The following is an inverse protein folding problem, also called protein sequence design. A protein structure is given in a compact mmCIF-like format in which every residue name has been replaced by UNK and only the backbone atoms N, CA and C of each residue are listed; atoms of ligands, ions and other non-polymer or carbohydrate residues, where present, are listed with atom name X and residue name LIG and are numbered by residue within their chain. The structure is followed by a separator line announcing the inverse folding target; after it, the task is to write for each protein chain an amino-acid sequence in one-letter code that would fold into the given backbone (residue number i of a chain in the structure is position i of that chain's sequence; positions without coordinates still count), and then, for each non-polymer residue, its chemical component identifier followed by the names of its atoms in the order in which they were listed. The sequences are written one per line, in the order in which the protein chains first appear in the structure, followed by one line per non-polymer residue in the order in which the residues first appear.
data_IF_078487377521
#
_entry.id   IF_078487377521
#
_cell.length_a   1.000
_cell.length_b   1.000
_cell.length_c   1.000
_cell.angle_alpha   90.00
_cell.angle_beta   90.00
_cell.angle_gamma   90.00
#
_symmetry.space_group_name_H-M   'P 1'
#
loop_
_entity.id
_entity.type
_entity.pdbx_description
1 polymer ?
#
# COMPACT_ATOMS: atom_id res chain seq x y z
N UNK A 1 -4.25 -10.44 21.19
CA UNK A 1 -2.82 -9.52 20.10
C UNK A 1 -4.62 -8.28 19.94
N UNK A 2 -5.36 -7.90 20.92
CA UNK A 2 -5.89 -6.58 20.93
C UNK A 2 -6.03 -5.93 20.10
N UNK A 3 -7.01 -6.49 18.88
CA UNK A 3 -7.29 -6.01 17.45
C UNK A 3 -6.38 -5.49 16.40
N UNK A 4 -5.09 -5.79 16.91
CA UNK A 4 -3.78 -5.53 15.53
C UNK A 4 -3.84 -6.40 14.65
N UNK A 5 -3.59 -5.47 13.16
CA UNK A 5 -3.45 -6.53 12.29
C UNK A 5 -2.50 -7.04 11.91
N UNK A 6 -1.91 -8.15 12.64
CA UNK A 6 -0.51 -9.23 13.24
C UNK A 6 -1.59 -10.32 12.50
N UNK A 7 -0.60 -10.92 11.50
CA UNK A 7 -0.79 -12.54 11.58
C UNK A 7 0.21 -13.48 11.94
N UNK A 8 0.03 -14.78 12.60
CA UNK A 8 1.15 -15.74 13.33
C UNK A 8 0.50 -16.88 12.77
N UNK A 9 1.52 -17.40 12.11
CA UNK A 9 1.38 -19.05 11.57
C UNK A 9 2.46 -19.87 11.34
N UNK A 10 2.68 -20.77 11.26
CA UNK A 10 3.79 -21.71 11.37
C UNK A 10 3.95 -22.48 9.66
N UNK A 11 5.19 -22.51 9.43
CA UNK A 11 5.28 -23.29 8.30
C UNK A 11 6.35 -24.68 8.44
N UNK A 12 5.73 -26.10 8.23
CA UNK A 12 6.38 -27.24 9.26
C UNK A 12 6.87 -26.81 10.72
N UNK A 13 7.66 -26.63 11.12
CA UNK A 13 7.99 -25.98 12.83
C UNK A 13 8.54 -24.62 13.01
N UNK A 14 8.14 -23.96 12.13
CA UNK A 14 9.18 -22.73 11.75
C UNK A 14 8.00 -21.63 11.93
N UNK A 15 8.07 -20.84 13.20
CA UNK A 15 6.86 -19.67 13.46
C UNK A 15 7.35 -18.30 12.70
N UNK A 16 6.66 -18.12 12.09
CA UNK A 16 6.74 -16.55 11.27
C UNK A 16 5.21 -15.86 11.53
N UNK A 17 5.91 -14.33 11.39
CA UNK A 17 4.91 -13.19 11.78
C UNK A 17 4.76 -12.61 10.71
N UNK A 18 3.65 -11.99 10.17
CA UNK A 18 3.61 -10.79 9.20
C UNK A 18 2.51 -9.47 10.62
N UNK A 19 3.47 -9.18 10.23
CA UNK A 19 3.20 -7.02 10.99
C UNK A 19 2.81 -6.05 9.80
N UNK A 20 1.29 -6.29 9.67
CA UNK A 20 0.83 -4.99 9.24
C UNK A 20 0.23 -3.91 9.45
N UNK A 21 0.83 -3.33 11.13
CA UNK A 21 0.86 -2.54 11.87
C UNK A 21 1.24 -1.73 11.30
N UNK A 22 1.12 -0.09 12.04
CA UNK A 22 1.36 1.35 11.72
C UNK A 22 2.98 1.45 12.08
N UNK A 23 4.33 1.65 11.55
CA UNK A 23 5.58 1.37 11.57
C UNK A 23 5.69 2.06 12.65
N UNK A 24 5.89 1.15 14.06
CA UNK A 24 6.05 1.94 15.35
C UNK A 24 7.05 1.29 16.34
N UNK A 25 7.45 0.22 15.27
CA UNK A 25 8.38 -1.27 16.08
C UNK A 25 7.84 -2.28 16.12
N UNK A 26 9.17 -3.19 16.20
CA UNK A 26 8.40 -4.93 16.11
C UNK A 26 7.91 -4.85 17.68
N UNK A 27 6.74 -5.94 17.51
CA UNK A 27 6.27 -6.26 18.59
C UNK A 27 7.15 -6.97 19.60
N UNK A 28 7.99 -6.55 20.39
CA UNK A 28 8.92 -7.63 20.85
C UNK A 28 8.48 -9.47 21.47
N UNK A 29 7.41 -9.49 21.89
CA UNK A 29 6.97 -10.90 22.25
C UNK A 29 7.00 -11.96 21.14
N UNK A 30 6.33 -11.02 20.27
CA UNK A 30 6.13 -12.39 18.87
C UNK A 30 7.50 -11.89 18.26
N UNK A 31 8.35 -11.15 18.14
CA UNK A 31 9.89 -11.32 17.45
C UNK A 31 10.71 -12.43 18.09
N UNK A 32 10.57 -12.19 19.59
CA UNK A 32 11.45 -13.40 20.52
C UNK A 32 10.64 -14.55 20.14
N UNK A 33 9.44 -15.03 20.04
CA UNK A 33 8.70 -16.14 19.32
C UNK A 33 8.87 -16.50 18.16
N UNK A 34 9.03 -15.46 16.99
CA UNK A 34 9.21 -15.86 15.62
C UNK A 34 10.66 -16.41 15.58
N UNK A 35 10.66 -17.11 14.11
CA UNK A 35 12.01 -17.50 13.43
C UNK A 35 11.93 -16.29 12.49
N UNK A 36 10.89 -15.78 11.72
CA UNK A 36 11.06 -14.91 10.60
C UNK A 36 9.53 -13.51 11.08
N UNK A 37 9.88 -12.59 11.09
CA UNK A 37 9.19 -11.42 11.31
C UNK A 37 8.96 -10.49 10.33
N UNK A 38 8.01 -10.91 9.03
CA UNK A 38 7.66 -9.86 8.18
C UNK A 38 7.18 -8.60 8.79
N UNK A 39 7.34 -7.01 8.08
CA UNK A 39 6.98 -5.88 8.37
C UNK A 39 6.21 -5.49 7.29
N UNK A 40 5.17 -4.78 7.15
CA UNK A 40 4.69 -4.32 5.78
C UNK A 40 5.23 -2.74 5.31
N UNK A 41 5.58 -1.98 6.18
CA UNK A 41 6.13 -0.96 6.06
C UNK A 41 7.68 -0.89 7.02
N UNK A 42 8.32 -1.54 6.66
CA UNK A 42 10.32 -1.78 7.43
C UNK A 42 10.66 -0.71 6.99
N UNK A 43 10.71 0.73 7.98
CA UNK A 43 11.16 1.62 8.13
C UNK A 43 12.62 1.84 8.19
N UNK A 44 13.49 2.19 6.97
CA UNK A 44 15.06 1.78 6.79
C UNK A 44 16.06 2.66 8.25
N UNK A 45 15.27 3.70 8.69
CA UNK A 45 16.18 4.66 9.91
C UNK A 45 15.02 4.43 11.27
N UNK A 46 14.12 2.78 11.47
CA UNK A 46 14.07 2.39 12.54
C UNK A 46 15.12 1.37 13.17
N UNK A 47 15.82 1.31 14.36
CA UNK A 47 16.35 0.50 14.72
C UNK A 47 15.97 -0.80 15.15
N UNK A 48 14.55 -1.05 15.76
CA UNK A 48 14.05 -2.58 16.02
C UNK A 48 13.71 -2.68 14.87
N UNK A 49 13.65 -2.81 13.28
CA UNK A 49 13.48 -2.81 12.29
C UNK A 49 15.09 -3.13 11.54
N UNK A 50 16.00 -3.06 12.28
CA UNK A 50 17.35 -3.47 11.96
C UNK A 50 17.48 -4.83 12.16
N UNK A 51 17.01 -5.69 13.37
CA UNK A 51 17.18 -6.54 13.39
C UNK A 51 16.98 -7.93 12.93
N UNK A 52 18.21 -8.78 13.10
CA UNK A 52 18.54 -9.98 11.74
C UNK A 52 16.82 -10.67 11.34
N UNK A 53 16.13 -10.89 12.32
CA UNK A 53 14.82 -11.58 11.63
C UNK A 53 13.91 -10.95 11.47
N UNK A 54 14.31 -9.69 11.07
CA UNK A 54 12.93 -8.60 10.06
C UNK A 54 13.19 -8.49 9.05
N UNK A 55 11.94 -8.45 8.13
CA UNK A 55 12.06 -8.68 6.77
C UNK A 55 11.07 -7.95 6.27
N UNK A 56 11.42 -7.01 4.91
CA UNK A 56 10.48 -6.23 4.51
C UNK A 56 9.29 -7.09 3.45
N UNK A 57 8.20 -6.70 3.51
CA UNK A 57 7.27 -7.67 2.57
C UNK A 57 6.78 -6.61 1.06
N UNK A 58 6.32 -7.15 0.31
CA UNK A 58 6.20 -6.01 -1.14
C UNK A 58 4.83 -5.65 -0.94
N UNK A 59 4.49 -3.95 -1.63
CA UNK A 59 3.25 -3.20 -1.69
C UNK A 59 2.14 -3.82 -1.63
N UNK A 60 1.13 -3.92 -1.37
CA UNK A 60 -0.29 -5.15 -1.02
C UNK A 60 -1.35 -3.98 -0.79
N UNK A 61 -2.56 -4.15 -0.89
CA UNK A 61 -3.73 -3.65 -1.36
C UNK A 61 -4.78 -4.33 -0.69
N UNK A 62 -5.56 -3.88 0.45
CA UNK A 62 -7.14 -4.80 0.74
C UNK A 62 -8.02 -5.07 -0.39
N UNK A 63 -7.99 -6.59 -0.50
CA UNK A 63 -9.29 -7.00 -1.58
C UNK A 63 -10.34 -7.87 -0.88
N UNK A 64 -11.16 -8.42 -1.54
CA UNK A 64 -12.51 -9.50 -0.97
C UNK A 64 -12.28 -10.78 -0.98
N UNK A 65 -11.86 -10.98 0.16
CA UNK A 65 -11.42 -12.58 0.64
C UNK A 65 -12.63 -13.07 1.39
N UNK A 66 -13.71 -13.08 1.68
CA UNK A 66 -15.05 -13.59 2.11
C UNK A 66 -14.59 -14.81 2.02
N UNK A 67 -14.50 -15.45 0.80
CA UNK A 67 -14.52 -17.01 0.58
C UNK A 67 -13.68 -17.33 1.03
N UNK A 68 -12.42 -16.88 1.53
CA UNK A 68 -11.04 -17.85 1.95
C UNK A 68 -11.17 -17.38 3.41
N UNK A 69 -11.53 -16.41 4.07
CA UNK A 69 -12.01 -16.16 5.02
C UNK A 69 -12.42 -17.01 6.09
N UNK A 70 -13.85 -17.37 5.31
CA UNK A 70 -14.84 -18.40 5.98
C UNK A 70 -14.35 -19.59 5.88
N UNK A 71 -14.11 -19.82 4.91
CA UNK A 71 -13.15 -21.43 4.99
C UNK A 71 -11.91 -21.86 5.74
N UNK A 72 -11.02 -20.70 6.19
CA UNK A 72 -9.76 -20.74 7.19
C UNK A 72 -10.24 -20.88 8.76
N UNK A 73 -11.16 -19.62 8.81
CA UNK A 73 -12.07 -19.77 10.62
C UNK A 73 -13.39 -20.48 10.17
N UNK A 74 -14.08 -20.71 9.64
CA UNK A 74 -15.09 -21.61 9.78
C UNK A 74 -16.20 -21.44 10.83
N UNK A 75 -16.17 -22.22 11.85
CA UNK A 75 -16.75 -22.51 12.79
C UNK A 75 -16.27 -21.52 13.74
N UNK A 76 -14.78 -21.23 13.99
CA UNK A 76 -13.85 -21.04 15.19
C UNK A 76 -13.91 -19.51 14.77
N UNK A 77 -14.18 -18.77 14.30
CA UNK A 77 -15.06 -17.28 14.32
C UNK A 77 -15.90 -16.76 15.48
N UNK A 78 -17.25 -17.88 15.50
CA UNK A 78 -17.54 -17.61 16.72
C UNK A 78 -17.13 -17.99 17.71
N UNK A 79 -16.49 -18.91 17.70
CA UNK A 79 -15.73 -19.45 19.47
C UNK A 79 -14.57 -18.10 20.19
N UNK A 80 -14.26 -17.14 18.81
CA UNK A 80 -13.34 -15.78 19.07
C UNK A 80 -14.15 -14.58 19.19
N UNK A 81 -14.78 -14.32 18.35
CA UNK A 81 -15.55 -13.33 18.23
C UNK A 81 -16.79 -12.90 18.31
N UNK A 82 -17.75 -12.22 19.14
CA UNK A 82 -19.02 -11.94 19.06
C UNK A 82 -19.39 -11.75 17.45
N UNK A 83 -20.76 -12.19 17.53
CA UNK A 83 -21.36 -12.10 16.14
C UNK A 83 -21.44 -11.22 15.48
N UNK A 84 -21.88 -9.69 15.82
CA UNK A 84 -21.57 -8.38 15.72
C UNK A 84 -20.56 -8.40 15.31
N UNK A 85 -19.57 -8.90 15.98
CA UNK A 85 -17.79 -8.04 14.96
C UNK A 85 -17.45 -8.95 13.90
N UNK A 86 -17.85 -10.42 13.57
CA UNK A 86 -17.92 -11.44 12.76
C UNK A 86 -18.84 -10.77 11.56
N UNK A 87 -19.64 -10.44 12.20
CA UNK A 87 -20.72 -9.44 10.67
C UNK A 87 -20.12 -8.16 10.33
N UNK A 88 -19.23 -7.27 11.24
CA UNK A 88 -18.63 -6.21 10.67
C UNK A 88 -17.44 -6.97 10.11
N UNK A 89 -16.79 -7.63 9.94
CA UNK A 89 -15.61 -8.00 9.72
C UNK A 89 -15.78 -8.24 7.94
N UNK A 90 -16.89 -9.29 7.94
CA UNK A 90 -17.60 -10.08 6.77
C UNK A 90 -17.81 -8.63 5.79
N UNK A 91 -18.70 -7.32 6.66
CA UNK A 91 -19.25 -6.53 6.20
C UNK A 91 -18.00 -5.56 5.10
N UNK A 92 -16.93 -5.59 5.97
CA UNK A 92 -15.86 -4.53 5.87
C UNK A 92 -15.35 -5.64 4.52
N UNK A 93 -15.08 -6.76 4.37
CA UNK A 93 -14.60 -7.35 3.37
C UNK A 93 -15.03 -6.99 1.94
N UNK A 94 -17.07 -7.59 2.09
CA UNK A 94 -17.12 -7.59 1.29
C UNK A 94 -17.64 -6.06 0.26
N UNK A 95 -17.23 -5.19 0.94
CA UNK A 95 -17.38 -3.72 0.23
C UNK A 95 -15.54 -3.95 -0.59
N UNK A 96 -14.80 -4.35 -0.35
CA UNK A 96 -13.52 -4.65 -1.34
C UNK A 96 -13.93 -5.30 -2.59
N UNK A 97 -13.21 -4.56 -3.44
CA UNK A 97 -13.21 -5.22 -4.45
C UNK A 97 -12.57 -6.57 -5.40
N UNK A 98 -13.04 -7.56 -5.60
CA UNK A 98 -12.23 -8.92 -6.19
C UNK A 98 -10.68 -8.37 -6.72
N UNK A 99 -9.88 -9.49 -6.42
CA UNK A 99 -8.68 -9.13 -6.92
C UNK A 99 -8.57 -8.86 -8.12
N UNK A 100 -9.15 -10.15 -9.52
CA UNK A 100 -9.54 -10.33 -10.42
C UNK A 100 -10.46 -9.15 -11.15
N UNK A 101 -10.95 -8.25 -10.30
CA UNK A 101 -11.47 -6.95 -10.86
C UNK A 101 -10.37 -5.54 -11.30
N UNK A 102 -9.21 -5.97 -10.94
CA UNK A 102 -7.87 -4.97 -11.28
C UNK A 102 -7.59 -5.15 -12.06
N UNK A 103 -8.26 -4.80 -13.19
CA UNK A 103 -7.59 -5.32 -14.88
C UNK A 103 -7.56 -4.44 -15.33
N UNK A 104 -6.59 -3.83 -16.62
CA UNK A 104 -5.59 -2.76 -16.55
C UNK A 104 -6.91 -2.13 -17.36
N UNK A 105 -7.28 -0.74 -16.94
CA UNK A 105 -8.55 -0.19 -17.42
C UNK A 105 -8.03 1.17 -18.31
N UNK A 106 -8.95 1.41 -19.48
CA UNK A 106 -8.84 2.75 -20.38
C UNK A 106 -8.36 4.31 -19.75
N UNK A 107 -7.61 3.99 -19.98
CA UNK A 107 -7.31 5.44 -19.17
C UNK A 107 -8.11 7.24 -19.99
N UNK A 108 -8.56 7.73 -19.19
CA UNK A 108 -9.15 9.21 -19.50
C UNK A 108 -7.93 10.05 -20.03
N UNK A 109 -7.98 10.70 -21.44
CA UNK A 109 -6.82 11.31 -21.69
C UNK A 109 -6.86 12.67 -20.63
N UNK A 110 -5.95 12.98 -20.02
CA UNK A 110 -5.63 14.15 -18.86
C UNK A 110 -6.66 14.19 -17.71
N UNK A 111 -7.32 13.11 -17.37
CA UNK A 111 -8.36 12.88 -16.19
C UNK A 111 -7.43 12.87 -15.35
N UNK A 112 -7.40 13.10 -14.12
CA UNK A 112 -6.80 12.84 -12.88
C UNK A 112 -7.72 12.93 -11.64
N UNK A 113 -7.88 11.45 -11.15
CA UNK A 113 -8.33 11.32 -9.53
C UNK A 113 -7.32 11.18 -8.57
N UNK A 114 -7.87 12.33 -7.52
CA UNK A 114 -7.39 12.05 -6.32
C UNK A 114 -8.19 12.49 -5.29
N UNK A 115 -8.66 11.54 -4.23
CA UNK A 115 -8.89 11.39 -3.04
C UNK A 115 -8.31 11.48 -1.87
N UNK A 116 -8.34 12.02 -0.43
CA UNK A 116 -7.99 11.70 0.44
C UNK A 116 -8.13 12.21 1.49
N UNK A 117 -8.16 11.67 2.97
CA UNK A 117 -8.72 12.20 4.32
C UNK A 117 -7.28 13.47 4.66
N UNK A 118 -7.64 14.23 5.44
CA UNK A 118 -7.10 15.31 5.88
C UNK A 118 -6.39 14.42 7.25
N UNK A 119 -5.11 14.45 8.04
CA UNK A 119 -4.28 13.71 9.05
C UNK A 119 -3.88 14.55 9.95
N UNK A 120 -4.32 14.57 10.97
CA UNK A 120 -4.36 15.09 12.68
C UNK A 120 -2.41 15.31 12.76
N UNK A 121 -1.62 14.28 12.49
CA UNK A 121 -0.50 14.42 13.28
C UNK A 121 0.31 14.17 11.65
N UNK A 122 -0.11 15.01 10.55
CA UNK A 122 0.54 14.33 9.61
C UNK A 122 0.94 16.08 8.58
N UNK A 123 1.28 17.07 9.09
CA UNK A 123 0.85 18.11 7.83
C UNK A 123 1.83 18.39 7.03
N UNK A 124 2.79 17.96 7.16
CA UNK A 124 4.03 17.27 5.51
C UNK A 124 3.06 16.88 4.43
N UNK A 125 2.77 15.46 4.89
CA UNK A 125 1.70 14.69 3.93
C UNK A 125 0.21 15.76 3.54
N UNK A 126 0.08 16.10 4.28
CA UNK A 126 -1.81 16.98 4.39
C UNK A 126 -1.33 17.79 3.09
N UNK A 127 -0.05 19.19 3.36
CA UNK A 127 0.67 19.98 2.66
C UNK A 127 1.04 19.19 1.33
N UNK A 128 1.54 18.45 0.43
CA UNK A 128 1.67 17.73 -0.37
C UNK A 128 1.09 17.61 -0.98
N UNK A 129 -0.15 16.79 -0.25
CA UNK A 129 -1.46 16.75 -1.11
C UNK A 129 -2.56 17.95 -1.13
N UNK A 130 -2.49 18.60 -0.15
CA UNK A 130 -3.21 20.35 -0.73
C UNK A 130 -2.26 20.72 -1.92
N UNK A 131 -0.85 20.59 -1.86
CA UNK A 131 -0.41 21.50 -3.42
C UNK A 131 -0.65 20.30 -4.52
N UNK A 132 -0.69 19.13 -4.53
CA UNK A 132 -1.15 18.21 -5.65
C UNK A 132 -3.11 18.30 -6.33
N UNK A 133 -3.60 19.19 -5.39
CA UNK A 133 -5.15 19.20 -5.65
C UNK A 133 -4.72 20.55 -6.37
N UNK A 134 -4.42 21.28 -5.60
CA UNK A 134 -4.08 22.85 -6.23
C UNK A 134 -3.73 22.98 -7.51
N UNK A 135 -2.46 22.07 -7.87
CA UNK A 135 -2.39 22.08 -8.89
C UNK A 135 -3.24 21.16 -10.29
N UNK A 136 -3.53 20.17 -9.88
CA UNK A 136 -4.20 19.57 -10.59
C UNK A 136 -5.48 20.49 -10.71
N UNK A 137 -6.52 21.25 -10.07
CA UNK A 137 -7.33 22.37 -10.13
C UNK A 137 -7.02 23.40 -11.12
N UNK A 138 -5.84 24.15 -11.49
CA UNK A 138 -5.31 24.88 -11.57
C UNK A 138 -4.99 25.06 -12.89
N UNK A 139 -4.65 23.20 -13.35
CA UNK A 139 -4.26 23.44 -14.59
C UNK A 139 -5.21 23.17 -15.73
N UNK A 140 -5.39 23.90 -16.14
CA UNK A 140 -6.57 24.16 -17.31
C UNK A 140 -6.18 22.73 -18.60
N UNK A 141 -5.28 22.27 -18.55
CA UNK A 141 -5.11 20.82 -19.28
C UNK A 141 -5.75 20.05 -18.71
N UNK A 142 -5.91 19.76 -17.20
CA UNK A 142 -6.56 18.59 -16.64
C UNK A 142 -8.08 18.60 -15.95
N UNK A 143 -8.49 17.36 -16.66
CA UNK A 143 -9.82 17.31 -16.04
C UNK A 143 -10.33 16.48 -14.63
N UNK A 144 -9.46 17.54 -13.38
CA UNK A 144 -10.08 17.12 -12.16
C UNK A 144 -10.80 16.65 -11.40
N UNK A 145 -11.27 15.06 -10.45
CA UNK A 145 -11.89 14.80 -10.03
C UNK A 145 -11.35 14.72 -8.78
N UNK A 146 -11.64 14.77 -7.64
CA UNK A 146 -11.76 14.55 -6.03
C UNK A 146 -11.06 15.52 -5.14
N UNK A 147 -10.35 15.66 -3.98
CA UNK A 147 -10.21 16.66 -3.09
C UNK A 147 -9.77 15.90 -1.81
N UNK A 148 -10.29 16.89 -1.06
CA UNK A 148 -10.03 15.95 0.60
C UNK A 148 -11.12 15.93 0.91
N UNK A 149 -11.22 14.81 2.03
CA UNK A 149 -12.71 14.71 2.45
C UNK A 149 -12.70 15.32 3.74
N UNK A 150 -13.67 16.19 4.11
CA UNK A 150 -14.09 17.39 4.96
C UNK A 150 -13.80 15.96 6.28
N UNK A 151 -13.71 16.70 7.54
CA UNK A 151 -13.15 16.16 8.75
C UNK A 151 -14.61 15.97 9.50
N UNK A 152 -15.18 15.16 10.20
CA UNK A 152 -16.26 14.84 11.13
C UNK A 152 -15.87 15.90 12.00
N UNK A 153 -14.57 16.12 12.54
CA UNK A 153 -14.70 17.29 13.88
C UNK A 153 -14.98 18.67 13.29
N UNK A 154 -14.84 19.00 12.08
CA UNK A 154 -14.76 20.08 10.95
C UNK A 154 -14.14 21.06 11.17
N UNK A 155 -12.88 20.48 12.10
CA UNK A 155 -11.28 21.01 11.80
C UNK A 155 -10.60 20.62 10.51
N UNK A 156 -10.92 21.67 9.15
CA UNK A 156 -10.27 20.62 8.28
C UNK A 156 -8.13 21.51 7.94
N UNK A 157 -8.04 22.30 9.35
CA UNK A 157 -6.57 22.31 9.47
C UNK A 157 -5.97 23.68 8.05
N UNK A 158 -7.25 24.30 7.62
CA UNK A 158 -7.15 25.67 6.90
C UNK A 158 -7.01 25.22 4.88
N UNK A 159 -7.22 24.00 5.37
CA UNK A 159 -7.49 23.23 3.75
C UNK A 159 -9.01 23.07 3.28
N UNK A 160 -9.83 24.22 3.59
CA UNK A 160 -11.07 24.20 2.96
C UNK A 160 -11.08 24.40 1.22
N UNK A 161 -10.16 24.98 0.99
CA UNK A 161 -10.74 25.33 -0.94
C UNK A 161 -9.88 23.90 -1.40
N UNK A 162 -9.39 22.87 -0.97
CA UNK A 162 -9.05 21.84 -1.76
C UNK A 162 -9.84 20.36 -1.40
N UNK A 163 -10.92 20.93 -0.16
CA UNK A 163 -12.06 19.86 -0.10
C UNK A 163 -12.75 19.48 -1.32
N UNK A 164 -13.59 18.25 -0.96
CA UNK A 164 -14.65 17.66 -2.15
C UNK A 164 -15.65 16.97 -0.98
N UNK A 165 -17.11 17.22 -1.43
CA UNK A 165 -17.97 16.80 -0.22
C UNK A 165 -18.36 15.23 -0.98
N UNK A 166 -18.00 15.11 -1.97
CA UNK A 166 -18.57 13.88 -2.67
C UNK A 166 -17.49 12.53 -2.19
N UNK A 167 -17.78 11.67 -1.38
CA UNK A 167 -17.98 10.23 -1.10
C UNK A 167 -18.24 9.19 -2.02
N UNK A 168 -16.91 8.87 -1.92
CA UNK A 168 -16.41 7.35 -3.08
C UNK A 168 -16.37 5.88 -2.09
N UNK A 169 -17.52 5.12 -2.82
CA UNK A 169 -16.97 3.86 -1.77
C UNK A 169 -15.64 3.33 -2.64
N UNK A 170 -15.39 2.17 -2.03
CA UNK A 170 -14.38 1.58 -2.42
C UNK A 170 -14.21 1.47 -3.98
N UNK A 171 -15.33 0.79 -4.07
CA UNK A 171 -15.93 0.74 -5.38
C UNK A 171 -15.38 1.45 -6.51
N UNK A 172 -16.26 2.67 -6.54
CA UNK A 172 -16.05 3.82 -7.09
C UNK A 172 -14.96 4.35 -6.90
N UNK A 173 -14.16 4.35 -5.95
CA UNK A 173 -12.32 4.91 -6.05
C UNK A 173 -11.92 4.24 -7.01
N UNK A 174 -11.76 3.61 -6.69
CA UNK A 174 -11.08 1.90 -7.17
C UNK A 174 -10.96 2.47 -8.90
N UNK A 175 -12.42 2.35 -9.60
CA UNK A 175 -13.25 2.69 -10.97
C UNK A 175 -12.57 3.85 -11.22
N UNK A 176 -12.59 5.18 -10.10
CA UNK A 176 -12.02 6.41 -10.98
C UNK A 176 -10.49 6.51 -10.86
N UNK A 177 -9.73 5.79 -9.81
CA UNK A 177 -8.59 5.26 -10.07
C UNK A 177 -7.86 4.87 -10.95
N UNK A 178 -8.76 3.90 -11.32
CA UNK A 178 -8.06 3.26 -12.67
C UNK A 178 -8.18 3.89 -14.15
N UNK A 179 -8.60 4.67 -14.34
CA UNK A 179 -9.43 5.61 -15.25
C UNK A 179 -8.18 7.20 -15.08
N UNK A 180 -7.88 7.26 -14.15
CA UNK A 180 -6.55 8.43 -13.49
C UNK A 180 -5.49 8.95 -14.64
N UNK A 181 -4.50 9.38 -15.51
CA UNK A 181 -3.41 9.49 -16.16
C UNK A 181 -2.08 9.58 -15.10
N UNK A 182 -2.54 10.22 -14.01
CA UNK A 182 -1.55 9.91 -12.85
C UNK A 182 -2.04 9.26 -11.59
N UNK A 183 -1.09 8.77 -10.98
CA UNK A 183 -1.82 8.49 -9.40
C UNK A 183 -0.56 9.01 -8.63
N UNK A 184 -0.99 10.09 -7.55
CA UNK A 184 0.37 10.85 -6.91
C UNK A 184 0.28 9.09 -5.50
N UNK A 185 1.45 8.85 -5.23
CA UNK A 185 2.25 8.02 -3.68
C UNK A 185 3.12 9.19 -3.33
N UNK A 186 2.66 9.24 -1.75
CA UNK A 186 3.00 10.50 -1.02
C UNK A 186 3.46 9.89 0.40
N UNK A 187 4.05 9.90 0.93
CA UNK A 187 4.50 9.33 2.56
C UNK A 187 3.19 9.21 3.10
N UNK A 188 2.77 8.13 3.74
CA UNK A 188 1.91 8.12 4.75
C UNK A 188 2.15 8.35 5.99
N UNK A 189 1.31 7.59 6.93
CA UNK A 189 1.46 7.39 8.53
C UNK A 189 2.40 7.45 8.80
N UNK A 190 3.69 8.05 9.64
CA UNK A 190 4.81 7.86 10.35
C UNK A 190 5.87 7.35 8.96
N UNK A 191 5.90 7.99 8.02
CA UNK A 191 6.39 7.67 6.61
C UNK A 191 6.10 5.91 6.14
N UNK A 192 5.19 5.46 5.99
CA UNK A 192 4.64 4.25 5.93
C UNK A 192 4.04 4.54 4.33
N UNK A 193 4.13 3.55 3.29
CA UNK A 193 4.02 3.86 2.26
C UNK A 193 2.22 3.34 1.98
N UNK A 194 1.36 4.06 1.66
CA UNK A 194 -0.05 4.02 1.30
C UNK A 194 -0.27 2.37 0.74
N UNK A 195 -1.43 1.90 0.84
CA UNK A 195 -1.82 0.44 0.00
C UNK A 195 -2.26 0.89 -1.27
N UNK A 196 -2.72 1.97 -1.36
CA UNK A 196 -2.98 2.22 -2.78
C UNK A 196 -1.90 2.44 -3.77
N UNK A 197 -0.60 2.30 -3.56
CA UNK A 197 0.62 2.14 -4.32
C UNK A 197 0.53 0.98 -5.03
N UNK A 198 0.29 -0.44 -4.16
CA UNK A 198 0.03 -1.80 -4.76
C UNK A 198 -1.18 -2.23 -5.96
N UNK A 199 -2.37 -0.91 -5.50
CA UNK A 199 -3.48 -0.63 -6.19
C UNK A 199 -3.27 -0.14 -7.60
N UNK A 200 -2.51 1.06 -7.15
CA UNK A 200 -1.94 1.71 -8.82
C UNK A 200 -1.30 1.35 -9.76
N UNK A 201 -0.04 0.60 -8.91
CA UNK A 201 0.97 -0.41 -10.18
C UNK A 201 -0.18 -1.63 -10.45
N UNK A 202 -1.02 -2.33 -9.81
CA UNK A 202 -1.86 -2.92 -10.58
C UNK A 202 -2.63 -2.56 -11.30
N UNK A 203 -3.56 -1.48 -11.72
CA UNK A 203 -4.07 -0.95 -12.76
C UNK A 203 -3.22 -0.38 -13.76
N UNK A 204 -1.79 -0.45 -13.69
CA UNK A 204 -1.32 -0.16 -14.78
C UNK A 204 -0.96 1.52 -14.55
N UNK A 205 -0.75 2.39 -13.97
CA UNK A 205 -1.16 3.62 -13.56
C UNK A 205 0.40 4.41 -13.86
N UNK A 206 0.16 5.73 -14.44
CA UNK A 206 1.98 6.09 -13.95
C UNK A 206 1.75 7.23 -12.76
N UNK A 207 2.84 6.35 -11.93
CA UNK A 207 2.91 6.20 -10.56
C UNK A 207 4.04 7.16 -10.27
N UNK A 208 3.67 8.51 -9.93
CA UNK A 208 3.97 9.97 -9.35
C UNK A 208 4.54 9.55 -8.08
N UNK A 209 5.84 9.52 -7.24
CA UNK A 209 6.20 9.49 -6.07
C UNK A 209 7.45 10.03 -5.18
N UNK A 210 6.81 10.32 -3.80
CA UNK A 210 8.07 10.89 -3.00
C UNK A 210 8.94 9.53 -3.13
N UNK A 211 10.52 9.45 -2.80
CA UNK A 211 11.26 8.68 -2.11
C UNK A 211 10.57 7.82 -1.38
N UNK A 212 10.70 6.54 -0.93
CA UNK A 212 10.49 5.83 -0.11
C UNK A 212 11.34 6.09 1.14
N UNK A 213 10.70 6.11 2.37
CA UNK A 213 11.00 5.82 3.93
C UNK A 213 11.85 4.16 4.44
N UNK A 214 10.86 3.43 3.64
CA UNK A 214 10.76 1.95 3.66
C UNK A 214 11.77 1.39 2.93
N UNK A 215 12.33 0.27 3.59
CA UNK A 215 13.40 -0.84 2.88
C UNK A 215 11.76 -1.91 1.79
N UNK A 216 11.90 -1.90 0.81
CA UNK A 216 11.31 -3.26 0.53
C UNK A 216 12.01 -4.42 -0.04
N UNK A 217 11.80 -5.94 -0.67
CA UNK A 217 12.44 -6.42 -1.18
C UNK A 217 13.38 -6.25 -2.54
N UNK A 218 12.54 -5.78 -3.33
CA UNK A 218 12.76 -5.36 -4.65
C UNK A 218 12.59 -3.94 -4.90
N UNK A 219 14.13 -2.80 -4.48
CA UNK A 219 13.20 -1.32 -4.88
C UNK A 219 12.87 -1.03 -6.23
N UNK A 220 12.03 0.12 -5.68
CA UNK A 220 11.72 0.78 -7.30
C UNK A 220 12.95 1.14 -8.13
N UNK A 221 12.79 1.69 -9.40
CA UNK A 221 13.60 2.53 -10.24
C UNK A 221 12.88 3.85 -10.38
N UNK A 222 13.70 4.16 -10.55
CA UNK A 222 13.39 5.87 -11.02
C UNK A 222 13.20 6.13 -12.60
N UNK A 223 12.18 6.20 -13.12
CA UNK A 223 12.03 6.36 -14.43
C UNK A 223 11.38 5.00 -15.07
N UNK A 224 11.57 4.18 -14.40
CA UNK A 224 10.96 2.85 -15.05
C UNK A 224 9.89 2.40 -14.25
N UNK A 225 10.06 2.15 -12.87
CA UNK A 225 8.79 1.52 -12.68
C UNK A 225 7.88 2.58 -11.78
N UNK A 226 8.20 4.13 -11.46
CA UNK A 226 7.73 4.80 -11.01
C UNK A 226 8.53 6.29 -11.38
N UNK A 227 8.25 7.28 -11.09
CA UNK A 227 9.03 8.68 -11.52
C UNK A 227 8.94 9.24 -10.00
N UNK A 228 10.00 9.20 -9.76
CA UNK A 228 10.47 10.18 -8.32
C UNK A 228 10.31 11.36 -8.15
N UNK A 229 9.99 12.18 -7.50
CA UNK A 229 10.11 13.34 -7.03
C UNK A 229 10.69 13.63 -6.05
N UNK A 230 11.26 15.04 -5.45
CA UNK A 230 11.18 15.68 -4.01
C UNK A 230 10.71 16.45 -3.67
N UNK A 231 10.06 17.68 -5.27
CA UNK A 231 9.54 18.74 -3.82
C UNK A 231 8.31 19.00 -5.12
N UNK A 232 7.39 19.24 -4.88
CA UNK A 232 5.55 19.53 -5.45
C UNK A 232 5.75 20.32 -6.63
N UNK A 233 6.91 21.05 -6.22
CA UNK A 233 7.12 22.21 -7.78
C UNK A 233 7.62 21.58 -8.66
N UNK A 234 8.11 20.03 -8.91
CA UNK A 234 7.96 19.02 -10.18
C UNK A 234 6.51 19.18 -10.47
N UNK A 235 5.55 18.80 -9.92
CA UNK A 235 3.98 18.12 -10.80
C UNK A 235 4.46 18.68 -11.74
N UNK A 236 4.08 20.42 -11.93
CA UNK A 236 3.67 20.43 -13.55
C UNK A 236 5.35 20.12 -14.16
N UNK A 237 6.70 20.34 -14.22
CA UNK A 237 7.09 19.61 -15.47
C UNK A 237 7.25 18.13 -15.79
N UNK A 238 6.28 17.21 -14.62
CA UNK A 238 6.43 16.23 -15.01
C UNK A 238 4.83 15.95 -15.70
N UNK A 239 4.06 16.44 -15.62
CA UNK A 239 2.55 16.44 -16.01
C UNK A 239 3.43 16.95 -18.20
N UNK A 240 4.07 18.20 -17.86
CA UNK A 240 4.36 18.40 -19.41
C UNK A 240 5.29 16.91 -20.03
N UNK A 241 6.23 16.70 -19.44
CA UNK A 241 6.56 15.64 -19.68
C UNK A 241 5.77 14.47 -20.18
N UNK A 242 4.95 13.98 -19.55
CA UNK A 242 3.89 13.12 -19.81
C UNK A 242 3.02 13.50 -20.77
N UNK A 243 2.79 14.68 -21.00
CA UNK A 243 1.82 15.42 -22.13
C UNK A 243 2.27 15.32 -23.63
N UNK A 244 3.95 15.34 -23.39
CA UNK A 244 4.58 15.71 -24.72
C UNK A 244 5.10 14.50 -24.99
N UNK A 245 5.34 13.31 -24.13
CA UNK A 245 5.73 12.01 -24.53
C UNK A 245 5.28 11.21 -24.05
N UNK A 246 4.14 10.43 -25.03
CA UNK A 246 3.00 9.31 -24.55
C UNK A 246 4.01 8.19 -24.31
N UNK A 247 5.14 7.74 -25.09
CA UNK A 247 5.55 6.64 -24.78
C UNK A 247 6.44 6.69 -23.48
N UNK A 248 7.16 7.78 -22.95
CA UNK A 248 7.49 7.81 -21.49
C UNK A 248 6.33 6.86 -20.35
N UNK A 249 5.19 7.75 -20.60
CA UNK A 249 3.94 7.49 -19.80
C UNK A 249 3.50 6.31 -19.87
N UNK A 250 3.23 5.61 -21.11
CA UNK A 250 3.07 3.88 -21.35
C UNK A 250 4.69 3.34 -20.90
N UNK A 251 5.72 3.52 -20.93
CA UNK A 251 6.45 2.94 -20.46
C UNK A 251 6.57 2.66 -18.57
N UNK A 252 6.80 3.45 -18.23
CA UNK A 252 6.63 3.33 -16.91
C UNK A 252 5.08 3.09 -16.32
N UNK A 253 4.31 3.35 -16.51
CA UNK A 253 2.88 2.64 -16.72
C UNK A 253 3.01 1.17 -16.72
N UNK A 254 3.77 0.73 -17.61
CA UNK A 254 3.77 -0.66 -17.96
C UNK A 254 4.75 -1.51 -17.25
N UNK A 255 5.75 -0.80 -16.93
CA UNK A 255 6.96 -1.51 -15.92
C UNK A 255 6.54 -1.24 -14.44
N UNK A 256 5.69 -0.41 -13.95
CA UNK A 256 5.22 -0.35 -12.51
C UNK A 256 4.03 -1.83 -12.98
N UNK A 257 2.96 -1.42 -13.48
CA UNK A 257 2.52 -2.77 -13.66
C UNK A 257 3.41 -3.78 -13.81
N UNK A 258 4.33 -4.21 -14.53
CA UNK A 258 5.53 -5.92 -14.54
C UNK A 258 6.23 -5.78 -13.03
N UNK A 259 6.41 -4.61 -12.28
CA UNK A 259 6.81 -5.37 -11.04
C UNK A 259 5.57 -5.66 -10.18
N UNK A 260 4.50 -4.91 -10.31
CA UNK A 260 3.69 -5.67 -9.10
C UNK A 260 3.10 -7.13 -9.68
N UNK A 261 2.86 -7.48 -11.12
CA UNK A 261 2.78 -8.83 -11.42
C UNK A 261 3.77 -10.24 -11.42
N UNK A 262 5.13 -9.41 -10.87
CA UNK A 262 6.22 -10.36 -10.51
C UNK A 262 6.28 -10.46 -9.13
N UNK A 263 6.06 -9.38 -8.49
CA UNK A 263 6.11 -9.39 -7.35
C UNK A 263 5.30 -9.15 -5.96
N UNK A 264 3.99 -8.60 -6.29
CA UNK A 264 2.76 -7.85 -5.72
C UNK A 264 1.78 -8.81 -5.74
N UNK A 265 1.49 -9.98 -6.46
CA UNK A 265 0.30 -10.56 -6.48
C UNK A 265 0.23 -11.49 -5.09
N UNK A 266 -1.09 -11.99 -5.16
CA UNK A 266 -1.18 -12.53 -3.56
C UNK A 266 -0.17 -13.87 -3.78
N UNK A 267 0.04 -14.10 -4.66
CA UNK A 267 0.54 -15.77 -4.88
C UNK A 267 2.55 -15.11 -4.96
N UNK A 268 2.55 -14.08 -5.81
CA UNK A 268 3.60 -13.86 -5.80
C UNK A 268 4.32 -13.78 -4.20
N UNK A 269 3.90 -13.07 -3.10
CA UNK A 269 3.61 -12.86 -2.07
C UNK A 269 3.77 -14.17 -1.31
N UNK A 270 2.92 -14.80 -1.17
CA UNK A 270 3.10 -16.04 -0.51
C UNK A 270 4.60 -16.81 -1.03
N UNK A 271 4.50 -16.85 -2.03
CA UNK A 271 5.87 -17.92 -2.38
C UNK A 271 6.78 -17.02 -2.06
N UNK A 272 6.90 -15.78 -2.03
CA UNK A 272 8.49 -14.75 -1.16
C UNK A 272 8.04 -15.28 0.31
N UNK A 273 7.50 -15.09 1.01
CA UNK A 273 6.96 -15.71 2.26
C UNK A 273 7.66 -16.87 2.82
N UNK A 274 7.14 -17.78 1.90
CA UNK A 274 7.35 -19.17 1.99
C UNK A 274 8.58 -19.50 1.81
N UNK A 275 9.39 -19.20 0.74
CA UNK A 275 10.56 -19.08 0.51
C UNK A 275 11.23 -18.60 1.69
N UNK A 276 11.49 -17.58 2.65
CA UNK A 276 11.85 -16.46 2.96
C UNK A 276 11.83 -17.57 4.62
N UNK A 277 11.31 -18.14 4.70
CA UNK A 277 10.67 -19.12 5.87
C UNK A 277 11.67 -20.50 5.60
N UNK A 278 11.98 -20.93 4.81
CA UNK A 278 12.61 -22.66 4.28
C UNK A 278 13.72 -22.35 4.63
N UNK A 279 14.28 -20.81 3.85
CA UNK A 279 15.68 -20.74 3.76
C UNK A 279 16.15 -20.13 4.92
N UNK A 280 15.37 -20.02 6.01
CA UNK A 280 15.96 -19.72 7.30
C UNK A 280 15.83 -21.27 8.29
N UNK A 281 15.31 -21.95 7.86
CA UNK A 281 15.33 -23.51 8.26
C UNK A 281 16.75 -23.91 7.93
N UNK A 282 16.72 -24.11 6.58
CA UNK A 282 17.99 -24.70 6.07
C UNK A 282 19.00 -23.61 7.15
N UNK A 283 19.50 -22.99 6.90
CA UNK A 283 20.44 -21.96 7.68
C UNK A 283 20.28 -22.46 9.26
N UNK A 284 19.22 -22.49 9.97
CA UNK A 284 19.62 -22.89 11.12
C UNK A 284 20.05 -24.84 11.47
N UNK A 285 19.55 -25.34 10.35
CA UNK A 285 19.61 -26.76 10.25
C UNK A 285 21.58 -26.78 9.98
N UNK A 286 22.12 -26.32 9.11
CA UNK A 286 23.42 -26.09 8.81
C UNK A 286 24.16 -25.69 9.85
N UNK A 287 23.93 -25.13 10.86
CA UNK A 287 24.72 -24.22 11.75
C UNK A 287 24.52 -24.92 12.96
N UNK A 288 23.62 -26.18 13.01
CA UNK A 288 23.52 -26.95 14.29
C UNK A 288 24.62 -28.55 13.57
N UNK A 289 24.92 -28.62 12.35
CA UNK A 289 25.23 -29.69 11.84
C UNK A 289 27.29 -29.12 12.13
N UNK A 290 27.50 -28.31 12.27
CA UNK A 290 28.63 -27.46 12.34
C UNK A 290 29.35 -27.07 13.90
N UNK A 291 28.47 -27.73 14.65
CA UNK A 291 28.69 -27.25 16.05
C UNK A 291 28.43 -28.65 16.78
N UNK A 292 27.93 -29.37 15.98
CA UNK A 292 28.48 -31.30 17.09
C UNK A 292 29.42 -31.53 15.92
#
# INVERSE_FOLDING_TARGET
FNNKPILIFKVNDTIAVIDNDDPTGVHQELYESASVYFVTNKLINHDSYKQPKVKPLYPHYPVNIVPLYCRIFGIDLFRYLKFKEVLQQIYILLRRPLYDQYKKSFKKDNFIFFSSNIWKKEPETNQIRAEFIRFCKTDTRIVFKGGFVPRSDGNNYGFDNELNDERYSPKMFSKLSATSKIALNNPAVCGAVSWRLAEYLNQGLFVLSFPFKIELPHNFIHDTEVHFIEKTTQFKPVLDKIVDDSDYHEAISTKGKFYFDTYCTPSAQAKYVVDSILNCESNLKSNLKHNS
#
